data_IF_235147815006
#
_entry.id   IF_235147815006
#
_cell.length_a   1.000
_cell.length_b   1.000
_cell.length_c   1.000
_cell.angle_alpha   90.00
_cell.angle_beta   90.00
_cell.angle_gamma   90.00
#
_symmetry.space_group_name_H-M   'P 1'
#
loop_
_entity.id
_entity.type
_entity.pdbx_description
1 polymer ?
#
# COMPACT_ATOMS: atom_id res chain seq x y z
N UNK A 1 -0.08 -20.77 6.49
CA UNK A 1 -1.12 -21.93 7.11
C UNK A 1 -1.25 -22.88 7.75
N UNK A 2 -0.71 -23.85 6.81
CA UNK A 2 -0.65 -25.29 6.81
C UNK A 2 1.10 -25.54 7.67
N UNK A 3 1.66 -24.86 7.81
CA UNK A 3 2.63 -25.40 9.30
C UNK A 3 2.69 -25.00 10.62
N UNK A 4 1.11 -24.31 10.32
CA UNK A 4 1.26 -23.62 11.82
C UNK A 4 0.67 -25.47 12.45
N UNK A 5 0.33 -26.21 12.66
CA UNK A 5 -0.71 -27.09 12.71
C UNK A 5 0.71 -28.64 13.02
N UNK A 6 1.52 -28.49 12.80
CA UNK A 6 3.02 -29.35 12.95
C UNK A 6 4.55 -28.22 13.08
N UNK A 7 4.58 -27.55 13.99
CA UNK A 7 5.92 -26.83 14.37
C UNK A 7 6.94 -27.66 14.79
N UNK A 8 7.00 -28.98 15.09
CA UNK A 8 7.90 -30.03 15.58
C UNK A 8 8.38 -30.40 14.06
N UNK A 9 8.02 -30.22 12.97
CA UNK A 9 8.89 -30.58 11.95
C UNK A 9 9.51 -29.65 11.06
N UNK A 10 9.64 -28.87 11.94
CA UNK A 10 10.51 -27.63 11.67
C UNK A 10 11.45 -27.17 12.74
N UNK A 11 11.34 -27.81 13.79
CA UNK A 11 12.51 -27.84 15.13
C UNK A 11 13.77 -27.98 14.56
N UNK A 12 14.33 -28.89 13.73
CA UNK A 12 15.34 -28.79 13.33
C UNK A 12 16.39 -27.95 12.65
N UNK A 13 15.52 -26.69 12.03
CA UNK A 13 15.85 -25.58 11.13
C UNK A 13 16.51 -24.75 12.33
N UNK A 14 17.52 -23.97 12.09
CA UNK A 14 18.36 -22.83 13.04
C UNK A 14 18.20 -21.41 12.68
N UNK A 15 17.63 -21.29 10.90
CA UNK A 15 17.73 -20.09 10.52
C UNK A 15 16.37 -20.06 9.88
N UNK A 16 15.55 -18.98 10.27
CA UNK A 16 13.82 -18.98 9.71
C UNK A 16 14.20 -17.26 9.03
N UNK A 17 13.82 -17.11 7.36
CA UNK A 17 13.48 -15.93 6.61
C UNK A 17 12.35 -15.57 6.59
N UNK A 18 11.90 -14.71 7.21
CA UNK A 18 10.47 -14.15 6.92
C UNK A 18 10.04 -12.89 5.69
N UNK A 19 9.77 -13.57 5.04
CA UNK A 19 9.10 -12.08 4.01
C UNK A 19 7.81 -11.26 4.61
N UNK A 20 8.04 -10.15 4.01
CA UNK A 20 6.92 -9.26 4.68
C UNK A 20 6.71 -8.65 6.20
N UNK A 21 8.07 -8.90 6.55
CA UNK A 21 8.31 -9.63 8.36
C UNK A 21 7.86 -8.47 9.07
N UNK A 22 7.16 -6.88 8.73
CA UNK A 22 6.28 -6.47 8.95
C UNK A 22 4.67 -6.76 9.22
N UNK A 23 4.07 -8.19 9.09
CA UNK A 23 3.40 -8.44 9.44
C UNK A 23 3.53 -9.28 9.99
N UNK A 24 4.48 -9.57 10.90
CA UNK A 24 4.61 -10.47 12.08
C UNK A 24 3.88 -9.30 13.69
N UNK A 25 2.95 -10.00 14.14
CA UNK A 25 2.56 -9.42 15.78
C UNK A 25 3.27 -10.09 16.87
N UNK A 26 4.38 -9.33 17.44
CA UNK A 26 4.96 -9.90 18.50
C UNK A 26 4.45 -9.78 19.90
N UNK A 27 3.03 -9.83 19.92
CA UNK A 27 2.49 -9.92 21.14
C UNK A 27 1.62 -11.43 21.00
N UNK A 28 1.16 -11.75 20.00
CA UNK A 28 0.05 -12.49 19.41
C UNK A 28 0.18 -13.07 18.20
N UNK A 29 -0.47 -14.42 18.00
CA UNK A 29 -0.79 -15.41 16.56
C UNK A 29 -0.01 -15.89 16.02
N UNK A 30 -0.21 -16.65 15.05
CA UNK A 30 0.44 -17.53 14.65
C UNK A 30 2.38 -17.29 14.08
N UNK A 31 2.66 -16.41 13.93
CA UNK A 31 4.18 -16.38 13.72
C UNK A 31 4.79 -16.15 15.19
N UNK A 32 4.23 -15.26 16.63
CA UNK A 32 4.65 -15.54 17.62
C UNK A 32 5.09 -17.38 18.26
N UNK A 33 3.53 -17.70 18.21
CA UNK A 33 3.68 -18.88 18.40
C UNK A 33 4.87 -19.84 17.83
N UNK A 34 4.71 -19.95 16.37
CA UNK A 34 5.81 -20.76 16.15
C UNK A 34 7.12 -20.52 16.25
N UNK A 35 7.27 -19.35 15.89
CA UNK A 35 8.60 -18.91 16.77
C UNK A 35 9.20 -19.17 18.14
N UNK A 36 8.35 -18.93 19.22
CA UNK A 36 8.34 -19.53 20.39
C UNK A 36 9.43 -20.87 20.07
N UNK A 37 8.88 -21.72 19.33
CA UNK A 37 9.04 -23.22 19.35
C UNK A 37 10.29 -23.63 19.00
N UNK A 38 10.40 -22.79 17.85
CA UNK A 38 11.49 -22.94 16.91
C UNK A 38 13.05 -22.41 17.57
N UNK A 39 13.26 -22.03 18.47
CA UNK A 39 14.52 -21.91 19.09
C UNK A 39 15.42 -20.91 17.82
N UNK A 40 15.05 -20.53 16.99
CA UNK A 40 15.81 -20.00 15.60
C UNK A 40 16.24 -18.72 15.79
N UNK A 41 17.53 -18.47 14.53
CA UNK A 41 17.52 -16.97 14.34
C UNK A 41 16.87 -16.41 13.51
N UNK A 42 16.31 -15.43 13.01
CA UNK A 42 15.51 -14.94 12.53
C UNK A 42 15.82 -14.26 11.85
N UNK A 43 15.58 -13.91 10.42
CA UNK A 43 16.16 -12.62 9.38
C UNK A 43 14.82 -12.36 9.05
N UNK A 44 14.13 -10.74 8.97
CA UNK A 44 13.06 -10.76 8.05
C UNK A 44 13.41 -9.42 7.26
N UNK A 45 12.75 -9.96 6.25
CA UNK A 45 12.81 -9.22 4.78
C UNK A 45 11.51 -8.12 4.91
N UNK A 46 11.58 -7.08 4.61
CA UNK A 46 10.46 -6.22 4.37
C UNK A 46 10.52 -4.45 3.68
N UNK A 47 9.59 -4.12 2.95
CA UNK A 47 10.13 -2.74 2.30
C UNK A 47 9.53 -1.69 2.85
N UNK A 48 8.78 -2.05 4.27
CA UNK A 48 7.46 -1.43 4.78
C UNK A 48 7.96 -2.08 6.73
N UNK A 49 9.00 -1.39 7.43
CA UNK A 49 9.67 -1.80 8.41
C UNK A 49 8.85 -1.14 9.65
N UNK A 50 7.66 -1.06 9.77
CA UNK A 50 6.95 -0.08 10.40
C UNK A 50 5.41 -1.06 10.69
N UNK A 51 4.58 -0.75 11.76
CA UNK A 51 3.36 -1.85 11.96
C UNK A 51 3.14 -0.18 12.96
N UNK A 52 1.37 -0.03 12.98
CA UNK A 52 1.04 0.54 14.04
C UNK A 52 0.85 0.57 15.47
N UNK A 53 0.87 1.23 16.27
CA UNK A 53 0.92 0.62 17.39
C UNK A 53 -0.15 1.97 18.26
N UNK A 54 -0.91 1.77 19.11
CA UNK A 54 -2.56 2.61 19.55
C UNK A 54 -2.14 2.26 20.98
N UNK A 55 -1.90 3.51 21.60
CA UNK A 55 -2.26 3.95 23.11
C UNK A 55 -3.75 4.15 23.21
N UNK A 56 -4.10 4.53 24.15
CA UNK A 56 -5.40 4.67 24.98
C UNK A 56 -4.99 6.20 25.44
N UNK A 57 -3.54 6.70 25.77
CA UNK A 57 -3.72 7.96 26.82
C UNK A 57 -2.76 9.15 25.53
N UNK A 58 -2.31 8.58 24.09
CA UNK A 58 -1.27 9.07 23.60
C UNK A 58 -1.85 9.13 22.31
N UNK A 59 -2.92 8.18 21.21
CA UNK A 59 -3.61 7.76 20.22
C UNK A 59 -2.39 6.97 19.58
N UNK A 60 -2.28 7.10 17.55
CA UNK A 60 -1.45 5.97 17.52
C UNK A 60 0.05 6.76 16.81
N UNK A 61 0.69 5.45 16.66
CA UNK A 61 1.91 5.46 15.99
C UNK A 61 2.42 4.72 15.36
N UNK A 62 3.17 4.93 13.90
CA UNK A 62 3.70 3.95 13.45
C UNK A 62 4.67 3.70 14.03
N UNK A 63 5.14 2.28 14.36
CA UNK A 63 6.14 2.15 15.17
C UNK A 63 7.07 1.72 14.25
N UNK A 64 8.20 1.69 14.30
CA UNK A 64 9.29 1.01 13.77
C UNK A 64 9.04 -0.35 14.30
N UNK A 65 9.92 -1.88 13.63
CA UNK A 65 9.23 -2.91 14.13
C UNK A 65 10.42 -3.36 15.24
N UNK A 66 11.59 -2.89 15.00
CA UNK A 66 12.70 -2.98 15.99
C UNK A 66 12.17 -2.43 17.57
N UNK A 67 11.14 -1.55 17.51
CA UNK A 67 11.24 -0.80 18.75
C UNK A 67 9.75 -1.54 19.31
N UNK A 68 9.22 -2.39 18.32
CA UNK A 68 7.67 -3.31 19.16
C UNK A 68 8.55 -4.08 20.22
N UNK A 69 7.52 -4.39 21.40
CA UNK A 69 7.79 -5.18 22.54
C UNK A 69 6.41 -5.94 23.03
N UNK A 70 6.65 -7.17 22.98
CA UNK A 70 8.69 -7.78 22.75
C UNK A 70 8.76 -7.89 21.55
N UNK A 71 10.21 -7.92 21.52
CA UNK A 71 11.03 -7.38 20.10
C UNK A 71 11.59 -9.00 19.34
N UNK A 72 10.76 -9.01 18.40
CA UNK A 72 11.56 -10.20 17.41
C UNK A 72 12.43 -9.65 16.83
N UNK A 73 12.43 -8.50 15.96
CA UNK A 73 13.44 -8.10 15.42
C UNK A 73 14.51 -7.06 16.03
N UNK A 74 15.32 -7.05 16.35
CA UNK A 74 16.27 -6.37 17.08
C UNK A 74 17.18 -5.36 16.57
N UNK A 75 17.56 -5.79 15.53
CA UNK A 75 18.26 -4.59 14.36
C UNK A 75 17.80 -4.66 12.97
N UNK A 76 18.64 -3.66 12.56
CA UNK A 76 18.49 -3.47 10.97
C UNK A 76 20.16 -3.84 10.68
N UNK A 77 19.98 -4.92 9.69
CA UNK A 77 21.74 -5.39 9.37
C UNK A 77 21.92 -5.27 8.10
N UNK A 78 20.70 -4.71 7.14
CA UNK A 78 20.71 -4.11 5.78
C UNK A 78 19.67 -3.39 5.43
N UNK A 79 19.84 -2.12 4.62
CA UNK A 79 18.71 -1.47 3.91
C UNK A 79 19.25 -0.79 2.47
N UNK A 80 18.79 -0.40 1.62
CA UNK A 80 19.15 0.75 0.62
C UNK A 80 17.48 1.54 0.41
N UNK A 81 17.98 2.75 0.55
CA UNK A 81 17.71 3.64 0.29
C UNK A 81 16.71 3.38 -1.31
N UNK A 82 15.13 4.31 -0.85
CA UNK A 82 14.85 4.07 -2.63
C UNK A 82 15.03 5.03 -3.63
N UNK A 83 15.76 6.14 -3.14
CA UNK A 83 16.37 6.66 -4.06
C UNK A 83 17.63 6.04 -5.02
N UNK A 84 18.50 5.34 -3.57
CA UNK A 84 19.06 5.04 -4.38
C UNK A 84 18.69 3.51 -5.27
N UNK A 85 17.54 3.29 -5.31
CA UNK A 85 17.50 2.06 -6.14
C UNK A 85 16.55 2.69 -7.84
N UNK A 86 15.95 4.12 -7.27
CA UNK A 86 15.78 4.60 -8.47
C UNK A 86 16.90 5.54 -9.19
N UNK A 87 17.97 5.67 -8.88
CA UNK A 87 19.12 6.34 -9.42
C UNK A 87 20.34 4.68 -10.17
N UNK A 88 19.98 3.73 -9.60
CA UNK A 88 20.15 2.44 -10.28
C UNK A 88 19.46 1.73 -11.33
N UNK A 89 18.45 2.45 -11.74
CA UNK A 89 17.44 1.97 -12.46
C UNK A 89 16.46 0.92 -12.15
N UNK A 90 16.58 0.01 -10.73
CA UNK A 90 16.28 -0.83 -10.24
C UNK A 90 14.77 -0.45 -10.35
N UNK A 91 14.32 0.75 -10.11
CA UNK A 91 12.61 0.99 -10.16
C UNK A 91 12.67 2.32 -10.64
N UNK A 92 11.25 2.48 -11.66
CA UNK A 92 10.87 3.50 -12.40
C UNK A 92 10.14 4.71 -11.78
N UNK A 93 10.94 5.73 -12.29
CA UNK A 93 10.28 7.19 -12.34
C UNK A 93 8.83 7.16 -11.60
N UNK A 94 8.21 7.84 -11.02
CA UNK A 94 6.86 8.39 -10.54
C UNK A 94 6.68 9.32 -11.01
N UNK A 95 5.37 9.87 -12.05
CA UNK A 95 4.67 11.30 -11.94
C UNK A 95 3.70 11.35 -10.89
N UNK A 96 3.50 12.54 -9.99
CA UNK A 96 2.25 12.38 -9.09
C UNK A 96 1.27 13.26 -9.44
N UNK A 97 0.56 13.05 -9.27
CA UNK A 97 -0.77 14.21 -9.94
C UNK A 97 -1.89 14.05 -8.46
N UNK A 98 -1.70 15.04 -7.48
CA UNK A 98 -2.27 15.53 -6.17
C UNK A 98 -3.52 15.91 -6.69
N UNK A 99 -4.56 15.42 -7.45
CA UNK A 99 -5.91 15.93 -8.35
C UNK A 99 -6.90 15.85 -7.12
N UNK A 100 -7.08 16.31 -5.96
CA UNK A 100 -7.62 16.43 -5.10
C UNK A 100 -9.98 17.14 -6.06
N UNK A 101 -10.88 16.69 -5.85
CA UNK A 101 -11.81 16.91 -6.44
C UNK A 101 -12.05 18.68 -5.29
N UNK A 102 -12.90 19.39 -6.21
CA UNK A 102 -13.46 20.69 -5.36
C UNK A 102 -14.17 20.30 -4.18
N UNK A 103 -13.71 21.18 -2.89
CA UNK A 103 -14.04 20.99 -1.77
C UNK A 103 -13.76 19.57 -0.90
N UNK A 104 -12.84 19.09 -1.23
CA UNK A 104 -12.39 17.61 -0.58
C UNK A 104 -11.77 18.47 0.70
N UNK A 105 -12.23 18.07 1.94
CA UNK A 105 -11.46 18.51 3.27
C UNK A 105 -11.42 17.15 4.15
N UNK A 106 -10.07 16.73 3.97
CA UNK A 106 -9.76 15.62 4.95
C UNK A 106 -9.89 15.96 6.08
N UNK A 107 -10.23 17.17 7.13
CA UNK A 107 -10.74 17.46 8.24
C UNK A 107 -11.85 17.16 8.54
N UNK A 108 -12.82 16.75 7.59
CA UNK A 108 -14.57 16.30 7.51
C UNK A 108 -13.96 14.20 8.12
N UNK A 109 -12.87 14.03 7.37
CA UNK A 109 -12.71 12.51 7.83
C UNK A 109 -12.38 12.01 9.55
N UNK A 110 -12.64 11.06 10.12
CA UNK A 110 -12.69 10.50 11.56
C UNK A 110 -11.78 9.58 11.57
N UNK A 111 -10.71 9.15 12.26
CA UNK A 111 -9.90 8.26 12.35
C UNK A 111 -10.60 7.21 12.97
N UNK A 112 -10.50 6.10 12.91
CA UNK A 112 -11.42 5.01 13.74
C UNK A 112 -10.46 4.67 15.56
N UNK A 113 -11.25 4.14 16.10
CA UNK A 113 -10.96 3.73 17.18
C UNK A 113 -9.56 3.23 17.60
N UNK A 114 -8.81 2.32 16.70
CA UNK A 114 -7.96 1.94 16.81
C UNK A 114 -6.51 2.96 16.32
N UNK A 115 -6.82 4.09 15.35
CA UNK A 115 -6.01 4.93 15.17
C UNK A 115 -5.90 4.43 13.85
N UNK A 116 -6.16 3.13 12.70
CA UNK A 116 -5.83 2.46 12.01
C UNK A 116 -5.66 3.14 10.37
N UNK A 117 -7.19 3.67 10.30
CA UNK A 117 -7.31 4.01 9.50
C UNK A 117 -8.63 5.13 9.67
N UNK A 118 -9.13 5.74 8.56
CA UNK A 118 -10.66 6.50 8.76
C UNK A 118 -11.83 5.58 8.71
N UNK A 119 -12.61 5.73 9.68
CA UNK A 119 -14.15 5.17 9.96
C UNK A 119 -14.57 5.71 8.32
N UNK A 120 -15.47 3.92 7.78
CA UNK A 120 -16.07 4.38 6.77
C UNK A 120 -17.23 5.38 6.56
N UNK A 121 -17.79 5.72 8.03
CA UNK A 121 -18.88 6.79 7.76
C UNK A 121 -18.34 7.74 7.44
N UNK A 122 -17.62 8.29 8.30
CA UNK A 122 -16.64 9.68 7.77
C UNK A 122 -16.71 10.08 6.37
N UNK A 123 -15.68 8.59 5.70
CA UNK A 123 -15.45 8.70 4.26
C UNK A 123 -16.20 8.80 3.27
N UNK A 124 -17.83 7.69 4.13
CA UNK A 124 -18.78 7.91 3.10
C UNK A 124 -19.43 8.77 3.08
N UNK A 125 -19.29 9.79 3.93
CA UNK A 125 -20.46 11.21 4.07
C UNK A 125 -19.79 12.11 3.43
N UNK A 126 -17.95 12.14 3.26
CA UNK A 126 -17.50 13.21 2.30
C UNK A 126 -17.51 12.92 1.27
N UNK A 127 -17.14 11.78 0.67
CA UNK A 127 -17.74 11.43 -0.72
C UNK A 127 -18.96 11.73 -1.23
N UNK A 128 -19.65 11.30 -0.68
CA UNK A 128 -21.39 11.97 -0.83
C UNK A 128 -21.45 13.71 -0.86
N UNK A 129 -20.60 14.16 0.00
CA UNK A 129 -20.98 15.65 -0.03
C UNK A 129 -20.51 16.66 -1.15
N UNK A 130 -19.29 16.10 -1.79
CA UNK A 130 -18.55 16.44 -3.03
C UNK A 130 -18.65 15.98 -4.08
N UNK A 131 -19.58 14.77 -4.22
CA UNK A 131 -20.12 14.01 -5.39
C UNK A 131 -19.00 13.45 -6.12
N UNK A 132 -17.85 12.94 -5.34
CA UNK A 132 -16.78 11.80 -5.46
C UNK A 132 -16.82 11.03 -6.50
N UNK A 133 -17.93 10.64 -6.77
CA UNK A 133 -18.22 9.26 -7.62
C UNK A 133 -18.20 9.53 -8.92
N UNK A 134 -18.91 10.89 -9.25
CA UNK A 134 -18.86 11.69 -10.60
C UNK A 134 -17.62 12.01 -11.04
N UNK A 135 -16.34 12.55 -9.92
CA UNK A 135 -15.20 12.90 -10.23
C UNK A 135 -14.39 11.53 -10.82
N UNK A 136 -14.64 10.65 -9.77
CA UNK A 136 -13.80 9.39 -9.94
C UNK A 136 -13.83 9.00 -11.63
N UNK A 137 -15.22 9.08 -12.13
CA UNK A 137 -15.76 8.56 -13.61
C UNK A 137 -14.94 9.58 -14.34
N UNK A 138 -14.95 10.54 -14.07
CA UNK A 138 -14.54 11.84 -14.77
C UNK A 138 -13.04 11.79 -14.93
N UNK A 139 -12.02 11.26 -13.80
CA UNK A 139 -10.63 11.07 -13.72
C UNK A 139 -10.37 9.94 -14.72
N UNK A 140 -11.28 8.95 -14.51
CA UNK A 140 -10.52 7.25 -15.03
C UNK A 140 -10.84 7.88 -16.92
N UNK A 141 -11.99 8.44 -17.23
CA UNK A 141 -12.21 8.81 -18.61
C UNK A 141 -11.30 9.31 -19.09
N UNK A 142 -10.77 10.17 -18.82
CA UNK A 142 -10.19 11.26 -19.01
C UNK A 142 -8.49 10.34 -19.13
N UNK A 143 -8.29 9.45 -18.22
CA UNK A 143 -6.93 8.88 -18.49
C UNK A 143 -6.85 7.87 -19.35
N UNK A 144 -8.46 7.14 -19.42
CA UNK A 144 -8.46 6.42 -20.90
C UNK A 144 -8.33 7.02 -22.14
N UNK A 145 -9.04 8.47 -22.57
CA UNK A 145 -9.02 9.50 -23.35
C UNK A 145 -8.04 10.33 -23.31
N UNK A 146 -6.42 10.25 -23.19
CA UNK A 146 -5.90 11.59 -22.75
C UNK A 146 -5.78 12.28 -24.09
N UNK A 147 -5.72 13.52 -23.60
CA UNK A 147 -5.69 14.78 -25.19
C UNK A 147 -4.51 14.88 -25.26
N UNK A 148 -3.40 14.62 -24.73
CA UNK A 148 -1.85 14.59 -24.84
C UNK A 148 -1.40 13.21 -24.61
N UNK A 149 -0.37 12.76 -25.05
CA UNK A 149 0.35 11.67 -24.26
C UNK A 149 0.02 10.29 -25.24
N UNK A 150 0.54 9.21 -24.67
CA UNK A 150 0.32 7.62 -25.10
C UNK A 150 -1.06 7.57 -24.32
N UNK A 151 -1.50 6.30 -25.03
CA UNK A 151 -2.76 5.58 -24.40
C UNK A 151 -2.32 4.85 -23.22
N UNK A 152 -2.92 4.32 -21.71
CA UNK A 152 -2.26 3.93 -20.34
C UNK A 152 -2.35 2.58 -20.90
N UNK A 153 -1.23 1.94 -20.20
CA UNK A 153 -0.83 0.35 -20.49
C UNK A 153 -1.70 -0.18 -19.83
N UNK A 154 -1.99 0.02 -18.32
CA UNK A 154 -3.54 -0.21 -17.49
C UNK A 154 -3.97 0.73 -16.59
N UNK A 155 -5.14 0.87 -16.16
CA UNK A 155 -5.31 1.67 -14.78
C UNK A 155 -5.81 1.06 -13.92
N UNK A 156 -5.18 0.96 -12.84
CA UNK A 156 -5.52 0.14 -11.58
C UNK A 156 -6.46 1.42 -10.15
N UNK A 157 -7.40 1.22 -9.76
CA UNK A 157 -7.76 2.05 -9.37
C UNK A 157 -8.09 1.58 -7.99
N UNK A 158 -7.90 2.00 -6.67
CA UNK A 158 -7.70 1.64 -5.35
C UNK A 158 -8.70 2.08 -4.84
N UNK A 159 -10.46 2.07 -4.66
CA UNK A 159 -11.39 2.24 -4.24
C UNK A 159 -11.54 2.16 -2.77
N UNK A 160 -12.43 2.64 -1.53
CA UNK A 160 -12.36 2.64 -0.47
C UNK A 160 -13.64 1.32 -0.26
N UNK A 161 -14.96 1.76 -0.85
CA UNK A 161 -15.89 0.71 -1.16
C UNK A 161 -16.27 -0.03 -2.43
N UNK A 162 -17.27 -0.54 -2.02
CA UNK A 162 -17.94 -1.51 -3.09
C UNK A 162 -18.39 -0.54 -4.39
N UNK A 163 -19.15 0.32 -3.99
CA UNK A 163 -19.51 1.57 -4.23
C UNK A 163 -19.03 2.16 -5.87
N UNK A 164 -17.80 2.88 -4.99
CA UNK A 164 -17.18 3.52 -6.63
C UNK A 164 -16.54 2.35 -7.53
N UNK A 165 -16.31 1.04 -7.18
CA UNK A 165 -16.14 0.44 -8.06
C UNK A 165 -17.03 -0.19 -9.01
N UNK A 166 -18.82 -0.09 -8.20
CA UNK A 166 -19.75 -0.53 -9.17
C UNK A 166 -19.71 0.32 -10.35
N UNK A 167 -19.78 1.84 -9.75
CA UNK A 167 -20.19 3.60 -10.75
C UNK A 167 -19.40 3.10 -11.91
N UNK A 168 -17.79 2.70 -11.31
CA UNK A 168 -16.67 2.81 -12.42
C UNK A 168 -17.42 1.64 -13.73
N UNK A 169 -17.55 0.54 -13.30
CA UNK A 169 -18.30 -0.66 -14.10
C UNK A 169 -19.41 -0.21 -14.77
N UNK A 170 -19.87 0.73 -14.22
CA UNK A 170 -21.62 0.79 -15.15
C UNK A 170 -20.73 2.27 -16.22
N UNK A 171 -19.83 2.97 -15.73
CA UNK A 171 -19.83 4.42 -16.60
C UNK A 171 -18.73 4.13 -17.59
N UNK A 172 -17.94 3.16 -17.44
CA UNK A 172 -16.48 3.16 -17.84
C UNK A 172 -16.57 1.44 -18.74
N UNK A 173 -16.41 1.80 -19.86
CA UNK A 173 -16.40 0.43 -20.89
C UNK A 173 -15.27 -0.37 -20.55
N UNK A 174 -15.35 -1.75 -20.40
CA UNK A 174 -14.27 -2.71 -20.14
C UNK A 174 -13.79 -2.59 -18.48
N UNK A 175 -14.27 -1.43 -17.93
CA UNK A 175 -13.38 -1.74 -16.38
C UNK A 175 -14.05 -3.02 -15.59
N UNK A 176 -13.54 -3.99 -15.14
CA UNK A 176 -13.63 -4.81 -14.11
C UNK A 176 -13.26 -4.52 -12.75
N UNK A 177 -14.12 -4.90 -11.65
CA UNK A 177 -14.06 -5.08 -10.21
C UNK A 177 -13.17 -6.53 -9.73
N UNK A 178 -12.50 -6.30 -9.35
CA UNK A 178 -11.82 -7.45 -8.59
C UNK A 178 -12.09 -6.48 -6.96
N UNK A 179 -12.37 -7.26 -6.03
CA UNK A 179 -12.66 -7.72 -4.53
C UNK A 179 -12.26 -8.87 -3.54
N UNK A 180 -12.73 -8.76 -2.60
CA UNK A 180 -12.29 -10.02 -1.56
C UNK A 180 -13.67 -11.07 -1.98
N UNK A 181 -14.30 -10.51 -2.56
CA UNK A 181 -15.46 -11.74 -2.70
C UNK A 181 -15.12 -12.09 -4.36
N UNK A 182 -13.97 -11.96 -5.10
CA UNK A 182 -14.01 -12.48 -6.25
C UNK A 182 -13.02 -13.82 -6.18
N UNK A 183 -13.45 -14.85 -6.88
CA UNK A 183 -13.26 -16.36 -6.67
C UNK A 183 -11.69 -15.73 -7.02
N UNK A 184 -10.82 -16.99 -6.86
CA UNK A 184 -9.45 -16.91 -7.11
C UNK A 184 -9.22 -17.10 -8.52
N UNK A 185 -9.76 -18.15 -8.86
CA UNK A 185 -9.84 -18.18 -10.56
C UNK A 185 -10.51 -17.53 -11.18
N UNK A 186 -11.39 -17.03 -10.69
CA UNK A 186 -11.76 -15.59 -11.68
C UNK A 186 -10.63 -13.87 -11.50
N UNK A 187 -10.26 -14.28 -10.23
CA UNK A 187 -9.46 -13.06 -10.34
C UNK A 187 -7.91 -13.29 -11.10
N UNK A 188 -7.53 -14.56 -11.14
CA UNK A 188 -6.26 -14.75 -12.25
C UNK A 188 -6.97 -14.43 -13.67
N UNK A 189 -7.85 -15.01 -14.11
CA UNK A 189 -8.75 -14.90 -15.41
C UNK A 189 -8.43 -13.08 -15.40
N UNK A 190 -8.83 -12.32 -14.58
CA UNK A 190 -9.37 -10.73 -14.81
C UNK A 190 -7.69 -10.36 -14.87
N UNK A 191 -6.68 -10.27 -14.21
CA UNK A 191 -5.50 -10.26 -13.80
C UNK A 191 -4.37 -10.51 -15.27
N UNK A 192 -4.95 -11.38 -16.08
CA UNK A 192 -4.18 -11.91 -16.94
C UNK A 192 -4.94 -11.16 -18.07
N UNK A 193 -5.96 -11.36 -18.07
CA UNK A 193 -6.88 -9.93 -18.70
C UNK A 193 -6.71 -8.47 -19.34
N UNK A 194 -6.04 -7.91 -18.13
CA UNK A 194 -5.67 -6.88 -17.43
C UNK A 194 -4.47 -6.32 -18.23
N UNK A 195 -3.17 -7.30 -17.75
CA UNK A 195 -1.73 -7.98 -18.21
C UNK A 195 -2.19 -7.57 -20.12
N UNK A 196 -2.61 -8.32 -20.15
CA UNK A 196 -2.69 -8.80 -21.88
C UNK A 196 -3.49 -7.56 -22.21
N UNK A 197 -3.68 -6.35 -21.73
CA UNK A 197 -4.68 -5.32 -22.34
C UNK A 197 -6.40 -5.31 -22.55
N UNK A 198 -6.32 -6.66 -22.54
CA UNK A 198 -8.26 -6.73 -22.85
C UNK A 198 -8.77 -5.92 -22.00
N UNK A 199 -8.78 -5.89 -21.04
CA UNK A 199 -8.86 -5.36 -19.81
C UNK A 199 -8.02 -3.77 -19.60
N UNK A 200 -8.78 -2.87 -19.82
CA UNK A 200 -7.95 -1.51 -19.91
C UNK A 200 -8.24 -0.83 -18.41
N UNK A 201 -9.26 -1.09 -17.36
CA UNK A 201 -9.22 -0.75 -15.86
C UNK A 201 -9.49 -1.91 -15.07
N UNK A 202 -9.00 -2.03 -14.37
CA UNK A 202 -9.55 -2.65 -12.61
C UNK A 202 -9.74 -1.95 -11.61
N UNK A 203 -11.00 -1.76 -10.83
CA UNK A 203 -11.27 -1.49 -10.29
C UNK A 203 -10.89 -2.50 -8.66
N UNK A 204 -10.11 -2.00 -7.95
CA UNK A 204 -9.92 -3.01 -6.73
C UNK A 204 -10.26 -2.44 -5.83
N UNK A 205 -10.76 -3.29 -4.89
CA UNK A 205 -11.32 -3.02 -3.00
C UNK A 205 -10.87 -3.96 -2.19
N UNK A 206 -9.96 -3.96 -1.90
CA UNK A 206 -9.19 -3.89 -0.82
C UNK A 206 -8.14 -5.52 -0.83
N UNK A 207 -8.07 -5.99 -2.12
CA UNK A 207 -7.21 -6.97 -2.60
C UNK A 207 -6.14 -6.69 -3.31
N UNK A 208 -5.78 -6.15 -4.11
CA UNK A 208 -4.40 -6.27 -4.85
C UNK A 208 -3.52 -5.23 -3.95
N UNK A 209 -3.20 -4.86 -2.86
CA UNK A 209 -2.08 -4.22 -2.13
C UNK A 209 -1.00 -5.35 -2.05
N UNK A 210 -1.30 -6.14 -2.00
CA UNK A 210 -0.23 -7.53 -2.35
C UNK A 210 -0.27 -8.94 -3.23
N UNK A 211 0.79 -9.15 -3.51
CA UNK A 211 1.02 -10.33 -4.38
C UNK A 211 0.56 -10.26 -5.99
N UNK A 212 0.32 -9.02 -6.14
CA UNK A 212 0.00 -8.87 -8.14
C UNK A 212 1.30 -8.06 -8.44
N UNK A 213 1.81 -8.66 -9.32
CA UNK A 213 2.79 -8.56 -10.27
C UNK A 213 2.63 -8.25 -11.65
N UNK A 214 2.56 -7.27 -11.93
CA UNK A 214 2.67 -6.40 -13.57
C UNK A 214 3.57 -5.12 -13.55
N UNK A 215 4.69 -5.56 -13.84
CA UNK A 215 6.02 -4.89 -14.27
C UNK A 215 5.38 -3.14 -15.27
N UNK A 216 4.41 -3.40 -16.56
CA UNK A 216 4.08 -2.83 -17.48
C UNK A 216 3.15 -1.41 -16.92
N UNK A 217 2.12 -1.94 -15.69
CA UNK A 217 1.55 -1.25 -14.86
C UNK A 217 2.23 -0.06 -14.89
N UNK A 218 1.18 1.00 -15.40
CA UNK A 218 2.13 2.11 -15.75
C UNK A 218 0.86 3.20 -14.75
N UNK A 219 -0.13 3.23 -14.70
CA UNK A 219 -1.09 4.13 -14.16
C UNK A 219 -2.04 3.73 -12.41
N UNK A 220 -1.54 4.25 -11.30
CA UNK A 220 -2.16 3.72 -10.31
C UNK A 220 -3.18 5.24 -10.00
N UNK A 221 -4.80 4.83 -9.70
CA UNK A 221 -5.70 5.82 -9.05
C UNK A 221 -5.63 5.53 -7.69
N UNK A 222 -5.79 6.37 -6.96
CA UNK A 222 -5.96 6.55 -5.61
C UNK A 222 -7.16 6.81 -5.19
N UNK A 223 -8.09 6.37 -5.04
CA UNK A 223 -9.43 7.05 -4.90
C UNK A 223 -9.74 6.50 -3.24
N UNK A 224 -8.80 6.05 -2.70
CA UNK A 224 -9.25 5.95 -1.50
C UNK A 224 -8.24 6.91 -0.25
N UNK A 225 -8.78 7.66 0.86
CA UNK A 225 -7.89 8.52 1.86
C UNK A 225 -7.18 6.49 2.52
N UNK A 226 -5.77 7.47 2.74
CA UNK A 226 -5.08 6.03 4.01
C UNK A 226 -5.01 6.69 5.03
N UNK A 227 -4.48 6.14 6.29
CA UNK A 227 -3.33 6.32 7.44
C UNK A 227 -2.66 5.59 7.27
N UNK A 228 -2.83 4.81 6.64
CA UNK A 228 -1.68 3.53 6.58
C UNK A 228 0.06 3.96 5.43
N UNK A 229 0.86 4.32 5.78
CA UNK A 229 1.99 4.76 5.13
C UNK A 229 2.35 2.93 4.59
N UNK A 230 2.01 2.11 5.15
CA UNK A 230 2.36 0.39 4.74
C UNK A 230 1.82 0.55 3.39
N UNK A 231 0.24 0.63 3.53
CA UNK A 231 -0.58 0.63 1.98
C UNK A 231 -0.19 1.31 1.08
N UNK A 232 -0.07 2.94 0.91
CA UNK A 232 0.47 3.91 0.51
C UNK A 232 1.48 3.26 -0.90
N UNK A 233 2.48 2.97 0.50
CA UNK A 233 3.51 2.31 -0.07
C UNK A 233 3.24 1.07 -1.70
N UNK A 234 2.75 0.01 -0.70
CA UNK A 234 2.52 -1.21 -1.49
C UNK A 234 1.75 -1.27 -2.67
N UNK A 235 0.54 0.21 -2.38
CA UNK A 235 -0.33 0.68 -3.74
C UNK A 235 0.91 1.49 -4.73
N UNK A 236 1.51 2.02 -4.25
CA UNK A 236 2.16 3.12 -4.96
C UNK A 236 3.73 2.13 -5.48
N UNK A 237 4.24 1.11 -4.78
CA UNK A 237 5.21 0.12 -5.64
C UNK A 237 4.65 -0.82 -6.82
N UNK A 238 3.26 -0.54 -6.94
CA UNK A 238 2.66 -1.57 -8.36
C UNK A 238 3.01 -0.67 -9.51
N UNK A 239 3.44 0.60 -9.29
CA UNK A 239 3.48 1.34 -10.91
C UNK A 239 5.09 1.96 -10.15
N UNK A 240 6.04 1.37 -9.67
CA UNK A 240 7.31 2.07 -9.24
C UNK A 240 8.10 0.45 -10.16
N UNK A 241 7.60 -0.47 -10.88
CA UNK A 241 8.35 -1.65 -10.87
C UNK A 241 9.07 -1.22 -12.49
N UNK A 242 10.54 -1.64 -12.84
CA UNK A 242 10.78 -1.17 -14.47
C UNK A 242 10.03 -2.01 -14.95
N UNK A 243 10.35 -1.38 -16.23
CA UNK A 243 9.61 -2.42 -17.24
C UNK A 243 9.99 -1.51 -18.48
N UNK A 244 10.62 -2.22 -19.91
CA UNK A 244 11.02 -1.50 -21.53
C UNK A 244 10.27 -0.68 -21.93
N UNK A 245 8.82 -1.04 -21.88
CA UNK A 245 8.08 -0.48 -22.88
C UNK A 245 7.17 0.89 -22.01
N UNK A 246 8.16 1.46 -20.21
CA UNK A 246 7.00 2.36 -19.63
C UNK A 246 8.14 3.05 -19.72
N UNK A 247 8.40 4.35 -19.39
CA UNK A 247 9.06 5.72 -18.65
C UNK A 247 8.90 6.20 -17.77
N UNK A 248 7.82 6.05 -17.04
CA UNK A 248 7.70 6.26 -15.55
C UNK A 248 6.14 5.71 -15.53
N UNK A 249 5.88 5.23 -13.79
CA UNK A 249 4.58 4.92 -13.68
C UNK A 249 3.96 6.76 -13.19
N UNK A 250 2.48 6.43 -12.71
CA UNK A 250 1.47 8.10 -12.61
C UNK A 250 0.70 7.29 -11.53
N UNK A 251 1.05 8.43 -10.80
CA UNK A 251 -0.18 7.88 -9.38
C UNK A 251 -0.58 9.30 -9.25
N UNK A 252 -1.98 9.16 -9.28
CA UNK A 252 -2.89 9.84 -9.04
C UNK A 252 -3.60 9.87 -8.16
N UNK A 253 -3.77 11.03 -7.44
CA UNK A 253 -3.98 11.15 -5.98
C UNK A 253 -5.14 11.93 -6.05
N UNK A 254 -6.22 11.20 -5.62
CA UNK A 254 -7.55 11.98 -5.27
C UNK A 254 -7.66 11.98 -3.99
N UNK A 255 -7.43 11.75 -2.93
CA UNK A 255 -7.60 11.55 -1.54
C UNK A 255 -6.67 12.47 -0.86
N UNK A 256 -5.36 13.10 -1.22
CA UNK A 256 -4.65 13.70 -0.52
C UNK A 256 -3.25 12.66 0.24
N UNK A 257 -3.44 11.27 -0.09
CA UNK A 257 -2.33 9.85 0.52
C UNK A 257 -0.69 10.90 -0.35
N UNK A 258 -0.85 11.83 -1.42
CA UNK A 258 0.75 12.43 -2.03
C UNK A 258 0.77 13.78 -0.39
N UNK A 259 0.12 14.71 0.21
CA UNK A 259 0.19 15.22 0.72
C UNK A 259 0.46 14.70 2.60
N UNK A 260 -0.17 13.60 2.52
CA UNK A 260 0.05 13.35 4.30
C UNK A 260 1.44 12.08 3.86
N UNK A 261 1.46 11.64 3.03
CA UNK A 261 2.86 10.33 2.91
C UNK A 261 4.23 11.08 2.37
N UNK A 262 4.11 12.17 1.63
CA UNK A 262 5.06 12.39 0.61
C UNK A 262 5.10 11.15 -0.61
N UNK A 263 6.42 11.77 -1.98
CA UNK A 263 6.35 10.74 -3.22
C UNK A 263 7.37 9.63 -2.53
N UNK A 264 7.06 8.72 -2.78
CA UNK A 264 8.02 7.56 -2.33
C UNK A 264 9.48 7.80 -2.78
N UNK A 265 10.36 8.46 -3.75
CA UNK A 265 11.23 8.84 -3.53
C UNK A 265 11.61 9.60 -1.93
N UNK A 266 11.00 10.21 -1.65
CA UNK A 266 11.58 11.30 -0.36
C UNK A 266 11.48 10.82 0.80
N UNK A 267 10.88 9.15 0.82
CA UNK A 267 11.19 8.37 1.67
C UNK A 267 12.60 8.06 2.15
N UNK A 268 13.21 7.86 3.69
CA UNK A 268 14.27 7.50 3.58
C UNK A 268 14.04 7.07 5.38
N UNK A 269 14.92 5.82 5.23
CA UNK A 269 15.36 5.27 6.17
C UNK A 269 16.29 6.34 7.02
N UNK A 270 16.51 6.33 8.25
CA UNK A 270 17.13 7.21 9.32
C UNK A 270 17.50 6.67 10.11
N UNK A 271 18.39 6.40 10.80
CA UNK A 271 19.21 6.01 11.88
C UNK A 271 19.94 7.33 12.71
N UNK A 272 18.50 6.88 13.99
CA UNK A 272 19.05 8.13 15.07
C UNK A 272 19.93 7.66 16.22
N UNK A 273 20.61 6.64 15.96
CA UNK A 273 21.65 5.76 16.61
C UNK A 273 20.89 5.01 17.76
N UNK A 274 21.45 4.23 18.08
CA UNK A 274 21.47 3.44 19.32
C UNK A 274 19.90 2.35 18.90
N UNK A 275 20.02 2.15 17.28
CA UNK A 275 18.88 1.13 17.07
C UNK A 275 17.52 1.66 16.17
N UNK A 276 17.65 3.17 16.86
CA UNK A 276 16.68 4.21 17.17
C UNK A 276 16.21 4.49 15.55
N UNK A 277 16.06 3.55 14.69
CA UNK A 277 15.44 3.86 12.96
C UNK A 277 14.23 4.45 13.11
N UNK A 278 13.74 5.50 12.12
CA UNK A 278 12.66 5.90 11.41
C UNK A 278 12.68 6.28 10.10
N UNK A 279 11.65 6.14 9.76
CA UNK A 279 11.26 6.66 8.27
C UNK A 279 10.81 8.09 8.29
N UNK A 280 11.32 9.02 7.38
CA UNK A 280 11.16 10.30 7.03
C UNK A 280 10.75 10.45 5.67
N UNK A 281 9.75 11.58 5.59
CA UNK A 281 9.76 12.24 4.15
C UNK A 281 10.38 13.37 4.29
N UNK A 282 11.30 14.05 3.22
CA UNK A 282 11.80 15.38 3.26
C UNK A 282 12.37 15.59 4.70
N UNK A 283 11.91 16.92 5.57
CA UNK A 283 12.18 16.83 6.60
C UNK A 283 11.11 16.18 7.80
N UNK A 284 10.18 15.88 7.01
CA UNK A 284 8.81 15.06 8.02
C UNK A 284 9.13 14.13 8.49
N UNK A 285 9.27 13.74 10.25
CA UNK A 285 9.18 11.78 10.69
C UNK A 285 8.00 11.87 10.38
N UNK A 286 7.41 10.34 9.86
CA UNK A 286 6.91 9.73 9.46
C UNK A 286 6.15 8.51 10.46
N UNK A 287 7.46 7.98 11.27
CA UNK A 287 7.21 6.87 12.08
C UNK A 287 7.90 6.98 13.34
N UNK A 288 7.37 6.27 14.50
CA UNK A 288 7.74 6.88 15.92
C UNK A 288 7.29 7.75 16.73
N UNK A 289 6.12 8.46 15.95
CA UNK A 289 5.59 10.02 16.62
C UNK A 289 3.96 9.52 16.73
N UNK A 290 3.50 10.13 17.46
CA UNK A 290 2.26 10.14 17.71
C UNK A 290 1.00 10.92 16.79
N UNK A 291 0.07 10.83 16.62
CA UNK A 291 -0.67 11.16 16.01
C UNK A 291 -2.27 11.31 15.44
#
# INVERSE_FOLDING_TARGET
>A
GSVKGHPELFAHFKNVIIDECHLVNPKEGMYKDFLSILKCKVLGLTATPYRLSSSQDFGSMLKFITRTRPAIFKEVIYHVQVSTLLDMGFLSKLNYYPMNPMGWNELNLKVNTTGADYTDKSVQREYERIDFYSYLVHIVHRLMNPIQGGKRKGILVFTHFLKEAERLTWSIPGCVIVSGETPKKEREQILEAFKSGEIPVVANVGVLTTGFDYPELDTIVMARPTMSLAMWYQIVGRAIRPHPSKEAGWVIDLCGNVKRFGEVKDLRLVDGGNGKWAVWSKSRQLTNIYF
#
